data_IF_378251705878
#
_entry.id   IF_378251705878
#
_cell.length_a   1.000
_cell.length_b   1.000
_cell.length_c   1.000
_cell.angle_alpha   90.00
_cell.angle_beta   90.00
_cell.angle_gamma   90.00
#
_symmetry.space_group_name_H-M   'P 1'
#
loop_
_entity.id
_entity.type
_entity.pdbx_description
1 polymer ?
#
# COMPACT_ATOMS: atom_id res chain seq x y z
N UNK A 1 8.09 0.17 -10.18
CA UNK A 1 8.75 1.46 -9.48
C UNK A 1 7.77 2.35 -9.13
N UNK A 2 7.79 3.19 -8.17
CA UNK A 2 6.14 4.21 -7.66
C UNK A 2 7.30 5.71 -7.18
N UNK A 3 6.42 6.81 -7.53
CA UNK A 3 6.98 7.56 -6.58
C UNK A 3 6.86 7.90 -5.61
N UNK A 4 8.14 8.64 -4.58
CA UNK A 4 7.82 9.13 -3.60
C UNK A 4 7.37 10.04 -3.16
N UNK A 5 7.17 10.33 -1.80
CA UNK A 5 6.68 11.41 -1.61
C UNK A 5 7.94 13.07 -1.64
N UNK A 6 7.29 14.24 -2.44
CA UNK A 6 7.98 15.03 -2.55
C UNK A 6 7.00 16.19 -2.05
N UNK A 7 7.43 17.05 -0.78
CA UNK A 7 6.52 17.91 -0.19
C UNK A 7 6.81 19.16 -1.05
N UNK A 8 5.19 19.16 -1.21
CA UNK A 8 4.70 20.89 -2.26
C UNK A 8 4.83 20.06 -3.83
N UNK A 9 5.49 18.96 -4.08
CA UNK A 9 5.34 18.40 -5.55
C UNK A 9 4.69 17.59 -6.07
N UNK A 10 4.56 16.46 -4.94
CA UNK A 10 3.20 15.50 -5.42
C UNK A 10 2.83 14.98 -4.37
N UNK A 11 1.83 15.82 -3.32
CA UNK A 11 1.67 15.48 -1.96
C UNK A 11 0.40 14.56 -2.52
N UNK A 12 -0.73 14.60 -3.36
CA UNK A 12 -1.51 14.37 -3.34
C UNK A 12 -1.56 12.76 -3.79
N UNK A 13 -0.54 12.87 -5.02
CA UNK A 13 -0.07 11.32 -5.79
C UNK A 13 0.41 10.15 -5.12
N UNK A 14 1.41 10.78 -3.95
CA UNK A 14 2.20 10.06 -2.95
C UNK A 14 0.79 9.41 -1.47
N UNK A 15 0.57 10.20 -1.13
CA UNK A 15 -0.87 10.14 -0.21
C UNK A 15 -1.80 8.93 -0.42
N UNK A 16 -2.07 9.12 -1.98
CA UNK A 16 -3.43 8.07 -2.75
C UNK A 16 -2.60 7.25 -2.89
N UNK A 17 -1.88 6.45 -3.12
CA UNK A 17 -0.78 5.33 -3.21
C UNK A 17 -0.70 4.85 -2.27
N UNK A 18 -0.58 5.34 -1.08
CA UNK A 18 -0.12 5.01 0.40
C UNK A 18 -2.08 4.61 1.20
N UNK A 19 -2.65 5.52 0.89
CA UNK A 19 -4.04 4.89 0.86
C UNK A 19 -4.79 4.00 -0.17
N UNK A 20 -4.44 3.90 -1.35
CA UNK A 20 -4.61 2.66 -2.18
C UNK A 20 -3.63 1.46 -1.82
N UNK A 21 -2.96 1.90 -1.28
CA UNK A 21 -2.55 0.32 -0.46
C UNK A 21 -2.90 -0.38 1.24
N UNK A 22 -3.34 1.02 1.44
CA UNK A 22 -4.36 0.74 3.16
C UNK A 22 -5.44 0.00 2.52
N UNK A 23 -6.40 0.25 1.29
CA UNK A 23 -7.92 0.07 1.33
C UNK A 23 -7.04 -1.63 0.56
N UNK A 24 -6.32 -1.86 0.23
CA UNK A 24 -5.83 -3.48 -0.90
C UNK A 24 -5.25 -4.08 0.93
N UNK A 25 -4.50 -3.91 1.68
CA UNK A 25 -3.47 -4.62 2.63
C UNK A 25 -3.50 -4.20 4.06
N UNK A 26 -4.23 -2.95 4.57
CA UNK A 26 -4.36 -2.27 5.84
C UNK A 26 -5.23 -3.06 6.71
N UNK A 27 -4.30 -4.65 7.18
CA UNK A 27 -5.16 -4.88 8.51
C UNK A 27 -5.92 -6.41 7.41
N UNK A 28 -6.47 -6.79 8.94
CA UNK A 28 -7.23 -8.57 8.22
C UNK A 28 -8.78 -7.72 7.55
N UNK A 29 -9.04 -6.64 7.38
CA UNK A 29 -10.38 -6.37 6.47
C UNK A 29 -10.01 -5.98 5.38
N UNK A 30 -8.55 -5.62 4.86
CA UNK A 30 -8.58 -5.33 3.71
C UNK A 30 -8.60 -5.87 2.48
N UNK A 31 -8.77 -5.34 1.75
CA UNK A 31 -9.02 -6.24 0.10
C UNK A 31 -8.69 -7.62 -0.41
N UNK A 32 -7.15 -7.65 -0.08
CA UNK A 32 -6.83 -8.91 -0.74
C UNK A 32 -6.60 -10.14 0.33
N UNK A 33 -6.78 -9.59 1.63
CA UNK A 33 -6.88 -10.48 2.56
C UNK A 33 -8.65 -11.09 2.48
N UNK A 34 -9.28 -9.89 2.29
CA UNK A 34 -11.05 -10.32 2.19
C UNK A 34 -11.15 -11.91 0.84
N UNK A 35 -11.01 -10.78 -0.04
CA UNK A 35 -10.82 -11.27 -1.25
C UNK A 35 -9.76 -12.82 -1.69
N UNK A 36 -9.10 -12.36 -1.64
CA UNK A 36 -8.00 -13.48 -1.60
C UNK A 36 -7.66 -15.22 -1.11
N UNK A 37 -7.46 -14.44 0.59
CA UNK A 37 -7.26 -15.61 1.36
C UNK A 37 -8.86 -16.08 1.97
N UNK A 38 -9.74 -15.16 2.27
CA UNK A 38 -10.83 -16.21 3.39
C UNK A 38 -11.77 -15.93 2.21
N UNK A 39 -12.20 -14.89 1.20
CA UNK A 39 -13.27 -15.74 -0.21
C UNK A 39 -12.89 -16.96 -0.96
N UNK A 40 -11.92 -16.63 -1.95
CA UNK A 40 -11.41 -17.11 -2.48
C UNK A 40 -10.27 -18.59 -1.98
N UNK A 41 -9.67 -18.53 -1.12
CA UNK A 41 -8.44 -19.32 -0.72
C UNK A 41 -7.34 -19.82 -1.37
N UNK A 42 -7.37 -18.68 -2.57
CA UNK A 42 -5.90 -18.60 -3.52
C UNK A 42 -4.56 -18.57 -2.49
N UNK A 43 -4.18 -18.41 -1.26
CA UNK A 43 -3.45 -17.67 -0.52
C UNK A 43 -3.43 -17.90 0.81
N UNK A 44 -2.45 -18.09 1.77
CA UNK A 44 -2.89 -18.06 3.58
C UNK A 44 -2.65 -17.46 3.61
N UNK A 45 -1.72 -16.04 3.13
CA UNK A 45 -1.86 -14.54 3.23
C UNK A 45 -1.31 -14.03 2.25
N UNK A 46 -2.48 -12.78 2.31
CA UNK A 46 -1.75 -11.58 0.92
C UNK A 46 -1.53 -10.34 1.95
N UNK A 47 -0.48 -9.90 1.33
CA UNK A 47 -0.37 -8.13 1.34
C UNK A 47 0.18 -7.61 0.37
N UNK A 48 0.60 -6.12 0.59
CA UNK A 48 1.18 -5.36 -0.15
C UNK A 48 1.77 -4.03 0.67
N UNK A 49 2.88 -3.51 0.12
CA UNK A 49 3.09 -2.26 0.95
C UNK A 49 3.80 -1.50 -0.29
N UNK A 50 4.12 -0.15 0.29
CA UNK A 50 4.42 0.89 -0.14
C UNK A 50 4.96 2.31 0.68
N UNK A 51 6.34 2.81 0.58
CA UNK A 51 7.31 3.61 1.39
C UNK A 51 7.20 4.76 0.89
N UNK A 52 6.04 5.41 1.46
CA UNK A 52 6.38 7.19 0.57
C UNK A 52 7.49 7.53 1.29
N UNK A 53 8.75 7.45 2.01
CA UNK A 53 9.42 7.81 2.72
C UNK A 53 10.88 7.34 2.43
N UNK A 54 11.02 7.05 1.41
CA UNK A 54 12.23 6.19 1.27
C UNK A 54 13.35 7.35 -0.06
N UNK A 55 14.23 7.33 0.00
CA UNK A 55 15.34 7.84 -1.07
C UNK A 55 15.31 7.88 -2.50
N UNK A 56 14.77 8.83 -3.40
CA UNK A 56 14.35 8.27 -5.12
C UNK A 56 13.17 7.77 -5.65
N UNK A 57 13.28 6.42 -5.91
CA UNK A 57 11.97 5.80 -6.39
C UNK A 57 11.68 4.72 -5.66
N UNK A 58 10.69 4.13 -4.95
CA UNK A 58 10.88 2.68 -4.12
C UNK A 58 9.83 2.03 -4.90
N UNK A 59 9.78 0.74 -4.62
CA UNK A 59 8.65 -0.12 -5.09
C UNK A 59 7.05 -0.32 -4.24
N UNK A 60 6.52 -0.33 -5.40
CA UNK A 60 4.88 -0.88 -4.91
C UNK A 60 5.49 -2.49 -5.12
N UNK A 61 5.12 -3.29 -4.08
CA UNK A 61 4.91 -4.24 -3.86
C UNK A 61 3.72 -5.20 -3.42
N UNK A 62 3.65 -6.38 -4.05
CA UNK A 62 2.23 -7.13 -3.20
C UNK A 62 2.97 -8.38 -3.24
N UNK A 63 2.30 -9.45 -2.48
CA UNK A 63 3.25 -10.55 -2.00
C UNK A 63 1.92 -11.69 -1.98
N UNK A 64 1.98 -13.34 -1.90
CA UNK A 64 1.28 -14.04 -1.53
C UNK A 64 2.03 -15.33 -1.13
N UNK A 65 1.50 -15.74 0.33
CA UNK A 65 1.92 -17.14 0.69
C UNK A 65 1.12 -18.23 0.50
N UNK A 66 1.27 -19.06 -0.22
CA UNK A 66 0.52 -20.11 -0.85
C UNK A 66 0.74 -21.45 -0.37
N UNK A 67 -0.29 -22.37 -0.20
CA UNK A 67 0.36 -23.42 0.27
C UNK A 67 0.34 -24.85 -0.64
N UNK A 68 0.02 -26.14 -0.59
CA UNK A 68 0.71 -26.84 -1.49
C UNK A 68 -0.77 -27.43 -2.82
N UNK A 69 -1.98 -26.83 -2.35
CA UNK A 69 -2.85 -26.88 -3.30
C UNK A 69 -2.95 -25.57 -3.89
N UNK A 70 -2.43 -24.92 -3.70
CA UNK A 70 -2.91 -23.37 -4.79
C UNK A 70 -1.70 -22.93 -5.43
N UNK A 71 -1.81 -22.70 -6.48
CA UNK A 71 -0.89 -21.81 -7.89
C UNK A 71 -0.58 -20.71 -7.55
N UNK A 72 0.90 -20.38 -8.17
CA UNK A 72 0.72 -18.94 -8.20
C UNK A 72 0.37 -17.85 -9.48
N UNK A 73 -0.12 -18.60 -10.85
CA UNK A 73 -0.99 -18.23 -11.21
C UNK A 73 -2.53 -17.95 -11.00
N UNK A 74 -2.98 -18.55 -10.13
CA UNK A 74 -4.20 -18.65 -9.71
C UNK A 74 -4.20 -17.49 -8.25
N UNK A 75 -3.69 -17.08 -8.01
CA UNK A 75 -3.02 -16.37 -6.72
C UNK A 75 -3.11 -14.67 -7.90
N UNK A 76 -1.92 -14.70 -8.76
CA UNK A 76 -1.60 -13.76 -9.51
C UNK A 76 -3.06 -13.12 -10.04
N UNK A 77 -3.96 -13.90 -10.65
CA UNK A 77 -4.83 -13.81 -11.56
C UNK A 77 -5.73 -12.85 -10.61
N UNK A 78 -5.87 -13.68 -9.25
CA UNK A 78 -6.62 -13.04 -8.29
C UNK A 78 -6.31 -11.72 -7.76
N UNK A 79 -4.82 -11.26 -7.43
CA UNK A 79 -3.92 -10.09 -6.99
C UNK A 79 -4.87 -9.44 -8.36
N UNK A 80 -4.97 -9.47 -9.21
CA UNK A 80 -5.19 -8.59 -10.37
C UNK A 80 -6.32 -7.80 -10.77
N UNK A 81 -7.40 -9.05 -10.36
CA UNK A 81 -8.68 -9.27 -10.85
C UNK A 81 -9.19 -7.83 -9.40
N UNK A 82 -8.12 -8.24 -7.96
CA UNK A 82 -8.41 -7.26 -6.85
C UNK A 82 -8.16 -5.97 -6.97
N UNK A 83 -7.39 -5.90 -7.57
CA UNK A 83 -6.38 -4.72 -7.80
C UNK A 83 -7.45 -3.69 -8.98
N UNK A 84 -8.00 -4.59 -10.22
CA UNK A 84 -8.70 -4.21 -11.25
C UNK A 84 -9.85 -3.43 -10.50
N UNK A 85 -10.48 -4.18 -9.64
CA UNK A 85 -11.75 -4.28 -9.19
C UNK A 85 -11.71 -2.54 -8.30
N UNK A 86 -10.50 -2.52 -7.85
CA UNK A 86 -10.24 -1.00 -7.05
C UNK A 86 -10.15 -0.07 -7.88
N UNK A 87 -9.48 -0.44 -9.13
CA UNK A 87 -9.02 0.65 -10.19
C UNK A 87 -10.36 0.64 -10.76
N UNK A 88 -11.37 0.22 -11.08
CA UNK A 88 -12.38 0.37 -11.96
C UNK A 88 -13.37 1.03 -11.54
N UNK A 89 -13.74 0.90 -10.36
CA UNK A 89 -14.97 1.14 -9.43
C UNK A 89 -14.61 2.48 -8.62
N UNK A 90 -13.17 2.42 -7.89
CA UNK A 90 -12.82 3.00 -7.05
C UNK A 90 -13.16 2.37 -5.62
N UNK A 91 -12.65 2.95 -4.42
CA UNK A 91 -13.46 2.51 -2.83
C UNK A 91 -14.64 3.16 -2.99
N UNK A 92 -15.65 2.15 -2.05
CA UNK A 92 -16.71 3.28 -1.42
C UNK A 92 -15.97 4.07 -0.39
N UNK A 93 -17.12 4.84 0.17
CA UNK A 93 -16.97 5.87 0.75
C UNK A 93 -16.62 5.61 2.52
N UNK A 94 -17.18 4.37 2.52
CA UNK A 94 -16.62 3.79 3.73
C UNK A 94 -15.37 3.21 3.90
N UNK A 95 -15.30 2.56 3.16
CA UNK A 95 -13.52 2.06 2.86
C UNK A 95 -12.20 3.28 2.92
N UNK A 96 -12.38 4.16 1.69
CA UNK A 96 -11.73 5.29 1.84
C UNK A 96 -11.39 6.15 3.40
N UNK A 97 -12.87 6.18 4.11
CA UNK A 97 -12.81 6.64 5.37
C UNK A 97 -12.42 6.17 6.38
N UNK A 98 -12.42 4.83 6.15
CA UNK A 98 -11.94 3.84 7.31
C UNK A 98 -10.18 3.66 7.22
N UNK A 99 -9.86 3.82 5.69
CA UNK A 99 -8.52 3.54 5.58
C UNK A 99 -7.57 4.75 6.06
N UNK A 100 -8.17 5.88 5.96
CA UNK A 100 -7.69 7.76 6.30
C UNK A 100 -7.84 7.82 7.99
N UNK A 101 -8.74 7.33 8.79
CA UNK A 101 -8.68 7.10 9.68
C UNK A 101 -7.70 6.33 10.29
N UNK A 102 -7.20 5.02 10.19
CA UNK A 102 -6.20 4.18 10.70
C UNK A 102 -5.11 4.74 10.53
N UNK A 103 -5.09 5.38 8.92
CA UNK A 103 -3.48 6.04 8.94
C UNK A 103 -3.30 7.17 9.61
N UNK A 104 -4.21 8.08 9.96
CA UNK A 104 -3.74 9.74 11.09
C UNK A 104 -4.19 8.95 12.38
N UNK A 105 -4.83 8.03 12.28
CA UNK A 105 -4.30 7.18 14.24
C UNK A 105 -3.42 6.74 14.42
N UNK A 106 -3.19 5.79 13.78
CA UNK A 106 -1.17 4.98 13.33
C UNK A 106 -0.11 6.21 13.55
N UNK A 107 -0.70 7.34 13.42
CA UNK A 107 0.33 8.55 13.23
C UNK A 107 0.44 9.18 14.41
N UNK A 108 -0.60 9.68 15.03
CA UNK A 108 -1.30 10.08 16.06
C UNK A 108 -0.51 8.96 16.99
N UNK A 109 -0.83 8.01 17.42
CA UNK A 109 -0.86 7.11 18.36
C UNK A 109 0.81 6.95 18.47
N UNK A 110 1.47 7.10 17.49
CA UNK A 110 2.98 7.30 17.03
C UNK A 110 3.58 7.84 18.44
N UNK A 111 3.10 8.78 18.16
CA UNK A 111 3.69 10.42 19.00
C UNK A 111 3.40 10.34 20.23
N UNK A 112 2.99 9.02 21.11
CA UNK A 112 3.27 8.52 22.55
C UNK A 112 4.47 8.22 22.96
N UNK A 113 4.80 7.30 21.92
CA UNK A 113 6.70 6.58 22.24
C UNK A 113 7.47 7.65 21.81
N UNK A 114 8.59 7.88 22.37
CA UNK A 114 9.63 8.96 22.19
C UNK A 114 10.51 8.09 21.38
N UNK A 115 10.96 6.52 21.20
CA UNK A 115 11.51 6.16 20.14
C UNK A 115 10.77 6.05 18.89
N UNK A 116 9.76 5.94 18.69
CA UNK A 116 8.96 5.80 17.51
C UNK A 116 8.72 7.61 16.84
N UNK A 117 8.62 8.48 18.14
CA UNK A 117 8.95 9.85 17.35
C UNK A 117 10.26 10.11 16.68
N UNK A 118 11.15 9.54 17.55
CA UNK A 118 12.97 9.77 17.59
C UNK A 118 12.97 9.02 15.89
N UNK A 119 12.50 8.22 15.51
CA UNK A 119 12.62 7.49 14.59
C UNK A 119 12.29 8.03 13.42
N UNK A 120 10.69 8.36 13.73
CA UNK A 120 9.76 9.25 12.72
C UNK A 120 10.75 10.62 11.59
N UNK A 121 11.52 11.29 12.75
CA UNK A 121 12.29 12.26 12.80
C UNK A 121 13.09 11.98 12.04
N UNK A 122 14.55 11.37 12.31
CA UNK A 122 15.28 10.31 12.02
C UNK A 122 15.31 9.93 10.54
N UNK A 123 14.08 9.36 10.09
CA UNK A 123 13.66 8.70 8.89
C UNK A 123 13.43 10.07 7.71
N UNK A 124 12.83 11.45 8.20
CA UNK A 124 12.12 12.25 7.54
C UNK A 124 13.69 13.17 7.20
N UNK A 125 14.46 13.38 8.00
CA UNK A 125 16.01 14.04 7.85
C UNK A 125 16.83 13.35 6.81
N UNK A 126 17.18 12.00 7.46
CA UNK A 126 17.64 10.98 6.30
C UNK A 126 17.33 11.35 4.57
N UNK A 127 16.44 11.24 4.47
CA UNK A 127 15.45 11.21 3.12
C UNK A 127 15.65 12.78 2.79
N UNK A 128 16.23 14.12 3.42
CA UNK A 128 15.94 14.92 3.06
C UNK A 128 14.49 15.60 2.76
N UNK A 129 13.63 15.00 3.02
CA UNK A 129 12.09 15.68 3.60
C UNK A 129 12.13 16.49 4.60
N UNK A 130 12.76 16.53 5.86
CA UNK A 130 12.30 17.05 6.83
C UNK A 130 11.41 16.77 7.74
N UNK A 131 11.70 16.59 9.17
CA UNK A 131 10.60 16.42 10.32
C UNK A 131 9.72 17.43 10.38
N UNK A 132 9.84 18.62 10.02
CA UNK A 132 8.64 19.73 10.19
C UNK A 132 7.39 19.39 9.10
N UNK A 133 7.99 18.99 8.08
CA UNK A 133 6.80 18.30 7.08
C UNK A 133 5.88 17.67 7.34
N UNK A 134 6.01 16.30 8.57
CA UNK A 134 5.02 15.72 9.00
C UNK A 134 3.32 16.40 8.82
N UNK A 135 3.13 17.24 8.97
CA UNK A 135 1.76 17.51 9.33
C UNK A 135 1.29 18.16 7.77
N UNK A 136 1.92 18.23 7.23
CA UNK A 136 2.05 18.43 5.40
C UNK A 136 1.35 16.94 4.76
N UNK A 137 2.30 15.87 5.41
CA UNK A 137 1.54 14.49 5.06
C UNK A 137 0.17 14.04 5.50
N UNK A 138 0.11 14.18 6.67
CA UNK A 138 -1.23 14.68 7.73
C UNK A 138 -2.17 15.06 6.37
N UNK A 139 -2.16 16.31 6.50
CA UNK A 139 -2.95 16.91 5.78
C UNK A 139 -3.23 16.56 3.97
N UNK A 140 -1.80 15.90 3.34
CA UNK A 140 -2.89 15.15 2.37
C UNK A 140 -2.94 14.05 2.21
N UNK A 141 -3.23 12.89 3.33
CA UNK A 141 -4.02 11.75 3.08
C UNK A 141 -5.22 11.86 3.68
N UNK A 142 -5.40 13.14 4.14
CA UNK A 142 -7.08 13.89 4.99
C UNK A 142 -7.73 14.17 2.92
N UNK A 143 -6.54 14.76 2.23
CA UNK A 143 -7.13 15.63 1.30
C UNK A 143 -7.82 14.27 0.18
N UNK A 144 -7.16 12.88 0.30
CA UNK A 144 -7.40 11.82 -0.75
C UNK A 144 -8.55 11.91 -1.26
N UNK A 145 -9.01 11.73 -2.45
CA UNK A 145 -10.62 11.19 -2.99
C UNK A 145 -10.31 9.86 -3.65
N UNK A 146 -11.73 9.11 -4.06
CA UNK A 146 -11.43 7.88 -4.25
C UNK A 146 -11.31 7.68 -5.65
N UNK A 147 -11.31 9.33 -6.36
CA UNK A 147 -10.78 9.98 -8.16
C UNK A 147 -9.19 9.87 -7.66
N UNK A 148 -8.52 10.22 -6.94
CA UNK A 148 -7.23 10.23 -6.81
C UNK A 148 -6.38 8.57 -5.98
N UNK A 149 -7.39 7.56 -5.92
CA UNK A 149 -6.54 6.21 -5.35
C UNK A 149 -6.80 5.73 -7.06
N UNK A 150 -8.32 5.63 -7.83
CA UNK A 150 -8.37 5.39 -9.06
C UNK A 150 -7.49 5.69 -9.81
N UNK A 151 -6.75 7.01 -10.09
CA UNK A 151 -5.91 7.77 -11.12
C UNK A 151 -4.25 7.05 -10.92
N UNK A 152 -4.40 7.07 -9.71
CA UNK A 152 -2.81 6.05 -9.02
C UNK A 152 -2.56 5.00 -9.77
N UNK A 153 -3.76 3.54 -8.98
CA UNK A 153 -3.57 2.79 -9.85
C UNK A 153 -3.26 2.39 -11.12
N UNK A 154 -4.65 3.35 -11.86
CA UNK A 154 -4.36 3.35 -13.06
C UNK A 154 -2.65 3.71 -13.47
N UNK A 155 -2.38 4.54 -12.88
CA UNK A 155 -0.89 5.11 -13.79
C UNK A 155 -0.09 4.37 -13.13
N UNK A 156 -0.04 3.75 -12.15
CA UNK A 156 1.55 3.18 -11.37
C UNK A 156 0.86 1.66 -11.33
N UNK A 157 0.23 1.22 -11.17
CA UNK A 157 -0.17 -0.28 -10.42
C UNK A 157 -0.67 -1.00 -11.71
N UNK A 158 -0.22 -1.00 -12.96
CA UNK A 158 -0.47 -1.84 -13.69
C UNK A 158 0.78 -3.19 -14.41
N UNK A 159 -0.23 -4.35 -15.00
CA UNK A 159 0.15 -5.33 -14.96
C UNK A 159 1.90 -5.23 -16.14
N UNK A 160 2.05 -4.11 -17.19
CA UNK A 160 2.90 -3.77 -18.13
C UNK A 160 4.08 -3.14 -17.13
N UNK A 161 3.71 -2.80 -16.06
CA UNK A 161 5.19 -2.12 -15.18
C UNK A 161 5.34 -3.37 -14.19
N UNK A 162 5.15 -4.37 -14.19
CA UNK A 162 5.24 -5.08 -12.77
C UNK A 162 6.47 -6.36 -13.50
N UNK A 163 6.94 -6.86 -12.09
CA UNK A 163 8.02 -7.69 -12.54
C UNK A 163 7.67 -9.18 -11.49
N UNK A 164 7.25 -10.44 -11.96
CA UNK A 164 6.59 -11.48 -10.56
C UNK A 164 8.02 -12.82 -10.41
N UNK A 165 8.28 -12.10 -9.54
CA UNK A 165 9.25 -13.42 -8.94
C UNK A 165 8.02 -14.52 -8.01
N UNK A 166 8.87 -15.72 -8.11
CA UNK A 166 8.42 -16.61 -7.42
C UNK A 166 9.46 -17.64 -6.39
N UNK A 167 8.83 -17.12 -5.61
CA UNK A 167 10.30 -18.75 -4.47
C UNK A 167 9.47 -20.11 -4.38
N UNK A 168 10.30 -21.09 -4.74
CA UNK A 168 9.74 -22.24 -4.28
C UNK A 168 11.01 -22.93 -3.69
N UNK A 169 10.70 -24.09 -2.36
CA UNK A 169 11.01 -24.69 -1.99
C UNK A 169 11.98 -25.55 -2.44
N UNK A 170 13.29 -25.93 -2.59
CA UNK A 170 14.35 -26.63 -3.36
C UNK A 170 14.02 -28.12 -3.31
N UNK A 171 13.60 -28.93 -4.51
CA UNK A 171 13.32 -29.95 -4.70
C UNK A 171 14.20 -31.04 -4.15
N UNK A 172 14.41 -31.56 -3.20
CA UNK A 172 15.51 -32.73 -2.44
C UNK A 172 15.24 -33.65 -3.22
N UNK A 173 16.18 -34.09 -4.30
CA UNK A 173 16.06 -34.98 -5.37
C UNK A 173 16.68 -36.47 -4.30
#
# INVERSE_FOLDING_TARGET
>A
PVPVWHPGENDREAAALAVATEILAGGRSALLNREIVDKQRKAFAAAAGYDPFSMGTDLWFAYGMLGPKQTPEAFEKALWATIDGLRDKGPDAAQLAAAKRRMIADEVFAQDSLYIRAKQIGSLEVVGIGADRRDDWLQALGSVTGKDVQKVLKQWIVPARSITGLLQPEVKS
#
